data_IF_091744724825
#
_entry.id   IF_091744724825
#
_cell.length_a   1.000
_cell.length_b   1.000
_cell.length_c   1.000
_cell.angle_alpha   90.00
_cell.angle_beta   90.00
_cell.angle_gamma   90.00
#
_symmetry.space_group_name_H-M   'P 1'
#
loop_
_entity.id
_entity.type
_entity.pdbx_description
1 polymer ?
#
# COMPACT_ATOMS: atom_id res chain seq x y z
N UNK A 1 14.33 0.32 8.94
CA UNK A 1 15.00 -1.12 7.99
C UNK A 1 15.23 -0.27 6.33
N UNK A 2 14.65 0.19 5.93
CA UNK A 2 15.12 1.12 4.27
C UNK A 2 16.79 1.65 4.81
N UNK A 3 16.82 2.30 5.41
CA UNK A 3 17.90 3.27 5.74
C UNK A 3 19.60 1.79 5.91
N UNK A 4 19.38 1.02 6.48
CA UNK A 4 19.91 -0.35 6.87
C UNK A 4 20.56 -0.91 5.17
N UNK A 5 19.48 -1.13 5.07
CA UNK A 5 19.38 -2.05 3.44
C UNK A 5 20.48 -0.95 2.69
N UNK A 6 19.77 0.55 2.64
CA UNK A 6 20.51 1.40 1.99
C UNK A 6 22.54 1.73 1.96
N UNK A 7 22.03 2.32 3.36
CA UNK A 7 23.60 1.77 3.84
C UNK A 7 24.38 0.30 3.58
N UNK A 8 23.87 -0.98 3.49
CA UNK A 8 24.86 -2.20 3.62
C UNK A 8 24.97 -2.16 1.94
N UNK A 9 23.80 -1.91 1.16
CA UNK A 9 23.96 -2.12 -0.33
C UNK A 9 25.14 -0.50 -0.93
N UNK A 10 25.25 0.15 -0.33
CA UNK A 10 26.72 1.35 -0.98
C UNK A 10 28.06 0.58 -0.29
N UNK A 11 27.82 0.06 1.06
CA UNK A 11 28.90 -0.69 1.40
C UNK A 11 29.37 -1.75 0.51
N UNK A 12 28.65 -2.85 0.56
CA UNK A 12 28.79 -3.76 -1.31
C UNK A 12 29.57 -3.00 -2.37
N UNK A 13 29.63 -1.72 -2.34
CA UNK A 13 29.56 -0.84 -3.67
C UNK A 13 28.36 -0.70 -5.01
N UNK A 14 27.26 -0.94 -4.26
CA UNK A 14 26.11 -0.96 -5.16
C UNK A 14 25.63 0.36 -5.49
N UNK A 15 25.69 0.77 -6.89
CA UNK A 15 25.01 1.90 -6.98
C UNK A 15 24.05 2.65 -6.68
N UNK A 16 23.51 3.48 -5.89
CA UNK A 16 22.10 3.82 -5.45
C UNK A 16 21.19 3.88 -6.47
N UNK A 17 21.70 4.60 -7.87
CA UNK A 17 20.52 4.17 -9.41
C UNK A 17 20.25 2.97 -9.57
N UNK A 18 20.70 1.91 -9.16
CA UNK A 18 20.41 0.70 -9.64
C UNK A 18 19.30 -0.15 -8.67
N UNK A 19 19.03 1.12 -7.55
CA UNK A 19 18.15 0.29 -6.56
C UNK A 19 17.20 0.94 -6.25
N UNK A 20 15.49 0.40 -6.57
CA UNK A 20 14.33 1.08 -6.11
C UNK A 20 14.11 0.15 -5.07
N UNK A 21 12.91 0.62 -4.18
CA UNK A 21 11.74 0.69 -2.92
C UNK A 21 11.10 0.26 -3.47
N UNK A 22 10.62 -1.23 -2.86
CA UNK A 22 8.55 -0.97 -2.80
C UNK A 22 8.11 -0.96 -1.25
N UNK A 23 7.24 -0.07 -1.60
CA UNK A 23 6.46 -0.04 -0.05
C UNK A 23 5.28 -0.94 -0.47
N UNK A 24 4.76 -1.55 0.92
CA UNK A 24 3.54 -2.17 0.77
C UNK A 24 2.98 -1.46 1.73
N UNK A 25 1.61 -1.10 2.14
CA UNK A 25 0.70 -0.53 2.70
C UNK A 25 0.05 -1.57 3.73
N UNK A 26 0.61 -2.89 3.30
CA UNK A 26 -0.34 -4.25 4.72
C UNK A 26 0.66 -4.20 5.93
N UNK A 27 2.16 -4.35 5.22
CA UNK A 27 3.22 -4.71 5.64
C UNK A 27 3.88 -3.26 6.68
N UNK A 28 3.29 -1.78 6.02
CA UNK A 28 3.13 -0.96 6.77
C UNK A 28 2.14 -1.15 8.30
N UNK A 29 0.87 -1.30 7.90
CA UNK A 29 -0.17 -1.39 9.17
C UNK A 29 0.73 -2.82 10.11
N UNK A 30 1.20 -4.03 9.26
CA UNK A 30 1.84 -4.80 10.55
C UNK A 30 2.55 -4.29 11.09
N UNK A 31 3.77 -3.65 10.46
CA UNK A 31 4.67 -2.95 11.45
C UNK A 31 4.95 -1.75 12.24
N UNK A 32 3.24 -1.45 12.27
CA UNK A 32 2.82 -0.60 13.18
C UNK A 32 2.97 1.57 12.98
N UNK A 33 3.33 1.38 11.37
CA UNK A 33 3.30 2.76 10.95
C UNK A 33 1.89 3.06 10.28
N UNK A 34 0.80 3.72 11.23
CA UNK A 34 -0.28 4.08 10.68
C UNK A 34 -0.81 4.87 9.49
N UNK A 35 -1.19 5.04 8.52
CA UNK A 35 -1.51 5.93 7.86
C UNK A 35 -2.60 6.75 7.85
N UNK A 36 -3.93 6.13 8.61
CA UNK A 36 -5.23 6.76 8.66
C UNK A 36 -5.62 8.05 7.69
N UNK A 37 -5.18 8.77 7.90
CA UNK A 37 -5.52 9.73 6.57
C UNK A 37 -4.13 10.65 5.93
N UNK A 38 -4.53 11.63 5.56
CA UNK A 38 -3.94 12.70 4.66
C UNK A 38 -2.81 12.61 5.72
N UNK A 39 -2.50 13.20 6.67
CA UNK A 39 -1.84 13.69 7.89
C UNK A 39 -0.69 12.14 8.08
N UNK A 40 -0.83 10.85 8.01
CA UNK A 40 -0.58 9.98 8.27
C UNK A 40 0.39 9.69 7.27
N UNK A 41 0.07 10.13 5.87
CA UNK A 41 0.46 9.37 4.73
C UNK A 41 1.59 10.80 4.70
N UNK A 42 1.43 12.30 4.68
CA UNK A 42 2.22 13.01 4.88
C UNK A 42 3.28 12.98 5.76
N UNK A 43 3.20 12.56 6.74
CA UNK A 43 4.04 11.96 7.70
C UNK A 43 5.08 10.67 6.91
N UNK A 44 4.55 9.84 6.60
CA UNK A 44 5.43 7.97 5.95
C UNK A 44 6.32 8.84 4.72
N UNK A 45 6.08 10.26 3.61
CA UNK A 45 6.37 10.11 2.81
C UNK A 45 7.60 11.30 3.55
N UNK A 46 7.52 11.98 3.51
CA UNK A 46 8.40 13.00 4.71
C UNK A 46 9.68 12.23 5.52
N UNK A 47 8.84 10.97 5.83
CA UNK A 47 10.15 9.62 6.10
C UNK A 47 10.95 8.91 5.16
N UNK A 48 10.24 8.59 4.43
CA UNK A 48 11.12 8.46 2.90
C UNK A 48 11.90 9.12 2.46
N UNK A 49 11.40 10.44 2.12
CA UNK A 49 12.17 11.19 1.62
C UNK A 49 13.53 11.62 2.43
N UNK A 50 13.04 11.70 3.54
CA UNK A 50 14.66 11.78 4.60
C UNK A 50 15.46 10.14 4.47
N UNK A 51 14.84 9.00 4.38
CA UNK A 51 15.79 8.24 4.45
C UNK A 51 16.47 7.34 3.32
N UNK A 52 15.98 7.60 1.85
CA UNK A 52 15.65 6.53 0.40
C UNK A 52 16.17 7.54 -0.37
N UNK A 53 15.45 8.59 -0.09
CA UNK A 53 14.41 9.81 -1.44
C UNK A 53 13.36 9.14 -1.88
N UNK A 54 12.46 9.82 -2.27
CA UNK A 54 11.20 9.87 -3.16
C UNK A 54 11.25 9.14 -4.42
N UNK A 55 12.32 9.53 -4.90
CA UNK A 55 12.92 9.11 -6.47
C UNK A 55 13.26 8.28 -6.20
N UNK A 56 13.63 7.42 -5.71
CA UNK A 56 13.69 5.74 -5.31
C UNK A 56 12.48 5.14 -4.68
N UNK A 57 11.27 5.64 -4.67
CA UNK A 57 10.10 4.59 -4.32
C UNK A 57 10.02 3.88 -5.96
N UNK A 58 10.47 3.07 -6.50
CA UNK A 58 9.72 2.46 -7.43
C UNK A 58 8.36 1.73 -7.83
N UNK A 59 7.96 1.51 -6.77
CA UNK A 59 6.20 0.72 -6.66
C UNK A 59 5.89 1.15 -5.29
N UNK A 60 4.53 0.60 -5.29
CA UNK A 60 3.83 0.31 -3.92
C UNK A 60 2.77 -1.38 -4.43
N UNK A 61 3.19 -1.84 -3.20
CA UNK A 61 2.12 -2.83 -3.27
C UNK A 61 1.01 -2.16 -2.55
N UNK A 62 -0.13 -2.46 -3.27
CA UNK A 62 -1.57 -1.52 -2.85
C UNK A 62 -2.68 -2.17 -2.40
N UNK A 63 -2.57 -2.47 -1.08
CA UNK A 63 -3.37 -3.50 -0.27
C UNK A 63 -3.83 -3.26 1.02
N UNK A 64 -5.48 -3.16 0.93
CA UNK A 64 -5.98 -3.00 2.77
C UNK A 64 -4.95 -4.30 3.67
N UNK A 65 -5.49 -3.92 4.68
CA UNK A 65 -5.00 -4.95 5.77
C UNK A 65 -6.13 -5.16 7.12
N UNK A 66 -6.38 -6.40 7.56
CA UNK A 66 -7.19 -6.65 8.56
C UNK A 66 -6.91 -6.94 9.97
N UNK A 67 -5.23 -7.01 10.05
CA UNK A 67 -4.59 -6.97 10.93
C UNK A 67 -4.58 -5.65 12.15
N UNK A 68 -4.20 -6.00 13.26
CA UNK A 68 -4.47 -4.82 14.25
C UNK A 68 -2.90 -3.82 13.90
N UNK A 69 -2.39 -2.71 13.84
CA UNK A 69 -1.69 -1.82 13.94
C UNK A 69 -0.42 -2.26 14.80
N UNK A 70 0.43 -2.81 14.06
CA UNK A 70 1.93 -2.99 15.38
C UNK A 70 2.12 -4.55 15.43
N UNK A 71 0.98 -5.68 15.00
CA UNK A 71 0.52 -6.83 15.12
C UNK A 71 1.88 -7.45 14.75
N UNK A 72 2.82 -6.86 13.57
CA UNK A 72 4.03 -7.83 13.29
C UNK A 72 3.02 -8.86 12.61
N UNK A 73 2.30 -9.18 11.63
CA UNK A 73 1.71 -10.12 11.09
C UNK A 73 1.59 -9.65 9.72
N UNK A 74 1.57 -10.21 8.66
CA UNK A 74 1.13 -9.91 7.04
C UNK A 74 0.12 -10.81 6.75
N UNK A 75 -0.96 -9.89 6.53
CA UNK A 75 -2.10 -10.09 6.04
C UNK A 75 -2.50 -9.27 5.02
N UNK A 76 -2.99 -9.88 3.80
CA UNK A 76 -3.78 -8.90 2.93
C UNK A 76 -5.01 -8.98 2.98
N UNK A 77 -5.82 -7.89 2.22
CA UNK A 77 -7.10 -7.79 2.63
C UNK A 77 -8.22 -6.93 1.23
N UNK A 78 -9.00 -7.23 0.85
CA UNK A 78 -9.82 -6.69 0.06
C UNK A 78 -9.75 -4.89 0.04
N UNK A 79 -9.28 -4.01 -0.30
CA UNK A 79 -9.24 -2.62 -0.62
C UNK A 79 -10.63 -1.91 0.09
N UNK A 80 -10.63 -1.26 1.43
CA UNK A 80 -11.60 -0.83 2.03
C UNK A 80 -12.69 -1.80 2.93
N UNK A 81 -11.78 -3.06 3.19
CA UNK A 81 -12.16 -4.09 3.59
C UNK A 81 -12.06 -4.44 5.10
N UNK A 82 -10.55 -3.88 4.72
CA UNK A 82 -9.60 -4.25 5.87
C UNK A 82 -9.28 -2.58 7.39
N UNK A 83 -8.43 -2.82 7.81
CA UNK A 83 -8.38 -2.10 8.80
C UNK A 83 -7.01 -0.99 8.87
N UNK A 84 -6.26 -0.74 7.49
CA UNK A 84 -5.61 0.64 6.72
C UNK A 84 -6.79 1.38 5.74
N UNK A 85 -8.22 1.12 5.99
CA UNK A 85 -9.25 1.49 5.49
C UNK A 85 -8.75 2.97 4.04
N UNK A 86 -10.48 3.17 3.64
CA UNK A 86 -10.75 3.61 3.04
C UNK A 86 -9.92 5.02 2.62
N UNK A 87 -10.09 5.70 3.58
CA UNK A 87 -9.41 6.86 3.75
C UNK A 87 -7.79 7.14 3.65
N UNK A 88 -7.23 6.29 4.16
CA UNK A 88 -5.77 6.14 3.92
C UNK A 88 -5.35 5.93 2.82
N UNK A 89 -6.21 4.68 2.18
CA UNK A 89 -5.63 4.23 0.83
C UNK A 89 -5.84 5.68 -0.27
N UNK A 90 -7.50 6.11 0.14
CA UNK A 90 -7.80 7.19 -1.39
C UNK A 90 -6.51 8.38 -0.76
N UNK A 91 -5.54 8.36 0.55
CA UNK A 91 -5.01 9.33 0.70
C UNK A 91 -3.60 9.12 -0.44
N UNK A 92 -3.52 7.95 -0.48
CA UNK A 92 -1.93 7.84 -0.92
C UNK A 92 -2.17 7.97 -2.52
N UNK A 93 -3.23 7.48 -3.06
CA UNK A 93 -3.77 7.16 -4.34
C UNK A 93 -3.40 8.92 -4.99
N UNK A 94 -4.27 9.73 -4.16
CA UNK A 94 -4.15 11.48 -4.31
C UNK A 94 -3.26 12.08 -3.99
N UNK A 95 -1.93 11.74 -3.55
CA UNK A 95 -1.03 12.11 -3.33
C UNK A 95 0.00 12.74 -4.69
N UNK A 96 0.26 13.91 -4.72
CA UNK A 96 0.25 14.47 -5.72
C UNK A 96 2.17 13.67 -6.36
N UNK A 97 2.65 14.14 -4.56
CA UNK A 97 4.47 13.09 -5.28
C UNK A 97 4.38 11.70 -5.51
N UNK A 98 3.44 11.05 -5.36
CA UNK A 98 3.51 9.33 -5.80
C UNK A 98 2.31 9.28 -7.43
N UNK A 99 2.59 10.54 -7.81
CA UNK A 99 1.45 10.37 -9.07
C UNK A 99 2.49 9.82 -10.23
N UNK A 100 3.40 9.67 -9.75
CA UNK A 100 4.59 8.91 -11.19
C UNK A 100 4.64 7.26 -10.12
N UNK A 101 4.43 7.07 -9.55
CA UNK A 101 4.66 5.67 -9.18
C UNK A 101 3.59 4.73 -8.96
N UNK A 102 3.87 3.21 -9.68
CA UNK A 102 2.87 2.78 -10.11
C UNK A 102 2.29 1.72 -8.95
N UNK A 103 1.37 1.86 -9.25
CA UNK A 103 0.44 0.91 -7.33
C UNK A 103 -0.17 -0.34 -7.60
N UNK A 104 0.37 -1.17 -7.28
CA UNK A 104 -0.10 -2.96 -7.54
C UNK A 104 -0.36 -3.39 -6.45
N UNK A 105 -1.83 -4.25 -7.05
CA UNK A 105 -2.70 -5.29 -5.95
C UNK A 105 -2.42 -6.84 -5.62
N UNK A 106 -2.01 -7.19 -4.28
CA UNK A 106 -1.94 -8.53 -4.44
C UNK A 106 -3.08 -8.99 -3.41
N UNK A 107 -4.52 -8.26 -3.43
CA UNK A 107 -5.42 -8.96 -2.96
C UNK A 107 -6.07 -10.38 -2.76
N UNK A 108 -6.45 -10.79 -1.99
CA UNK A 108 -6.40 -12.49 -1.78
C UNK A 108 -7.45 -12.54 -2.66
N UNK A 109 -6.84 -13.69 -3.49
CA UNK A 109 -7.51 -14.11 -5.02
C UNK A 109 -8.59 -14.81 -4.97
N UNK A 110 -9.07 -15.32 -3.72
CA UNK A 110 -10.39 -15.81 -3.69
C UNK A 110 -12.20 -15.06 -4.01
N UNK A 111 -12.77 -16.06 -4.63
CA UNK A 111 -13.86 -15.51 -5.55
C UNK A 111 -13.81 -14.56 -6.52
N UNK A 112 -12.26 -14.93 -7.47
CA UNK A 112 -12.37 -13.76 -9.05
C UNK A 112 -12.58 -12.20 -8.34
N UNK A 113 -11.86 -11.91 -7.26
CA UNK A 113 -12.29 -10.27 -7.01
C UNK A 113 -11.42 -9.43 -7.49
N UNK A 114 -10.61 -9.70 -8.12
CA UNK A 114 -9.52 -8.64 -9.05
C UNK A 114 -9.72 -7.83 -9.63
N UNK A 115 -11.12 -7.59 -10.36
CA UNK A 115 -11.32 -6.85 -11.23
C UNK A 115 -12.24 -5.87 -10.51
N UNK A 116 -13.21 -6.09 -9.19
CA UNK A 116 -13.14 -5.30 -8.53
C UNK A 116 -13.03 -4.79 -7.18
N UNK A 117 -11.71 -5.19 -6.94
CA UNK A 117 -10.29 -4.38 -6.03
C UNK A 117 -9.77 -3.20 -7.01
N UNK A 118 -9.57 -3.48 -8.41
CA UNK A 118 -9.05 -2.88 -9.40
C UNK A 118 -10.51 -1.09 -9.49
N UNK A 119 -11.45 -1.89 -9.62
CA UNK A 119 -12.77 -0.28 -9.08
C UNK A 119 -13.05 0.11 -8.14
N UNK A 120 -12.86 -0.27 -7.11
CA UNK A 120 -12.54 0.16 -5.82
C UNK A 120 -11.32 0.74 -5.81
N UNK A 121 -10.43 0.61 -6.12
CA UNK A 121 -9.12 1.91 -6.49
C UNK A 121 -9.55 2.80 -7.70
N UNK A 122 -10.32 2.59 -8.20
CA UNK A 122 -10.54 3.50 -9.49
C UNK A 122 -11.21 4.72 -8.33
N UNK A 123 -12.56 4.05 -7.79
CA UNK A 123 -13.31 5.03 -7.02
C UNK A 123 -12.52 5.73 -5.75
N UNK A 124 -11.31 4.77 -4.77
CA UNK A 124 -10.36 5.62 -3.91
C UNK A 124 -9.58 6.94 -4.57
N UNK A 125 -9.38 6.72 -5.91
CA UNK A 125 -8.81 7.53 -6.43
C UNK A 125 -9.49 8.70 -6.41
N UNK A 126 -10.45 8.77 -7.06
CA UNK A 126 -11.55 9.74 -7.36
C UNK A 126 -12.31 10.35 -5.63
N UNK A 127 -11.88 10.01 -4.96
CA UNK A 127 -12.48 10.05 -3.37
C UNK A 127 -13.26 9.29 -3.14
N UNK A 128 -13.49 8.86 -3.69
CA UNK A 128 -14.96 7.73 -2.81
C UNK A 128 -14.65 7.02 -1.94
N UNK A 129 -15.07 7.08 -0.41
CA UNK A 129 -14.57 6.61 0.86
C UNK A 129 -15.96 5.34 1.11
N UNK A 130 -17.31 5.63 0.58
CA UNK A 130 -17.89 4.82 0.40
C UNK A 130 -17.96 3.48 -0.22
N UNK A 131 -17.42 2.51 -0.20
CA UNK A 131 -17.50 1.70 -1.43
C UNK A 131 -18.47 1.01 -1.73
N UNK A 132 -19.05 0.08 -2.61
CA UNK A 132 -19.70 -0.36 -2.72
C UNK A 132 -19.55 -1.83 -1.89
N UNK A 133 -20.39 -2.76 -1.68
CA UNK A 133 -20.17 -4.41 -1.17
C UNK A 133 -19.46 -5.21 -2.14
N UNK A 134 -18.45 -5.87 -2.00
CA UNK A 134 -18.06 -7.12 -2.59
C UNK A 134 -18.90 -8.39 -2.81
N UNK A 135 -19.35 -8.29 -4.25
CA UNK A 135 -20.56 -9.49 -4.46
C UNK A 135 -19.48 -10.64 -4.22
N UNK A 136 -20.14 -11.77 -3.25
CA UNK A 136 -19.96 -13.10 -2.96
C UNK A 136 -20.64 -13.34 -4.10
N UNK A 137 -19.57 -13.80 -5.34
CA UNK A 137 -19.95 -14.77 -6.37
C UNK A 137 -20.14 -16.36 -5.54
N UNK A 138 -21.12 -16.06 -5.23
CA UNK A 138 -21.62 -17.64 -4.48
C UNK A 138 -20.79 -19.13 -5.15
N UNK A 139 -20.18 -20.19 -4.13
CA UNK A 139 -19.48 -21.20 -4.82
C UNK A 139 -21.06 -21.96 -5.57
N UNK A 140 -20.55 -21.66 -6.99
CA UNK A 140 -21.10 -22.18 -7.74
C UNK A 140 -21.89 -23.77 -7.55
N UNK A 141 -23.20 -24.29 -7.07
CA UNK A 141 -23.35 -25.31 -7.23
C UNK A 141 -23.21 -26.26 -8.30
N UNK A 142 -22.40 -27.00 -8.37
CA UNK A 142 -21.93 -28.17 -8.72
C UNK A 142 -22.45 -29.02 -8.47
#
# INVERSE_FOLDING_TARGET
HFEAIAAGLAAAGIPAHRVGYCLDTAHLQGAGIGLGDDEGVHRLLVAIERTIGLDRLAMLHFNDSNVELGSRRDYHEHLGIGKVGSRALSALLREPRLAAVPFYLETPTENELDAANVSRGAMLAAGELSLPPLANRGKGEH
#
